data_IF_680708296192
#
_entry.id   IF_680708296192
#
_cell.length_a   1.000
_cell.length_b   1.000
_cell.length_c   1.000
_cell.angle_alpha   90.00
_cell.angle_beta   90.00
_cell.angle_gamma   90.00
#
_symmetry.space_group_name_H-M   'P 1'
#
loop_
_entity.id
_entity.type
_entity.pdbx_description
1 polymer ?
#
# COMPACT_ATOMS: atom_id res chain seq x y z
N UNK A 1 8.85 -20.77 1.55
CA UNK A 1 8.32 -19.54 1.58
C UNK A 1 8.00 -19.03 0.00
N UNK A 2 6.51 -18.81 0.28
CA UNK A 2 6.10 -18.13 -0.93
C UNK A 2 5.81 -16.55 -1.41
N UNK A 3 6.08 -16.36 -2.36
CA UNK A 3 6.02 -15.03 -2.76
C UNK A 3 4.86 -14.53 -3.89
N UNK A 4 4.35 -13.50 -3.34
CA UNK A 4 3.50 -13.04 -4.63
C UNK A 4 3.99 -11.92 -5.01
N UNK A 5 3.53 -11.55 -6.15
CA UNK A 5 3.88 -10.27 -7.41
C UNK A 5 2.59 -9.66 -7.07
N UNK A 6 2.65 -8.14 -6.69
CA UNK A 6 1.05 -7.13 -7.04
C UNK A 6 2.00 -6.30 -7.91
N UNK A 7 1.18 -6.18 -9.08
CA UNK A 7 1.40 -5.03 -9.87
C UNK A 7 -0.07 -4.38 -9.98
N UNK A 8 0.45 -2.83 -10.26
CA UNK A 8 -0.68 -2.07 -10.88
C UNK A 8 -0.61 -1.85 -12.02
N UNK A 9 -1.37 -2.56 -12.28
CA UNK A 9 -1.28 -2.67 -14.16
C UNK A 9 -2.88 -1.87 -14.71
N UNK A 10 -3.31 -0.64 -13.84
CA UNK A 10 -4.26 0.16 -14.22
C UNK A 10 -3.93 1.13 -14.93
N UNK A 11 -4.67 2.02 -15.82
CA UNK A 11 -4.37 3.17 -16.09
C UNK A 11 -3.97 4.31 -15.64
N UNK A 12 -4.11 5.44 -15.96
CA UNK A 12 -2.88 6.54 -15.66
C UNK A 12 -4.10 6.71 -14.36
N UNK A 13 -3.63 7.49 -13.30
CA UNK A 13 -4.29 8.40 -12.32
C UNK A 13 -5.05 7.07 -11.44
N UNK A 14 -4.86 5.85 -11.55
CA UNK A 14 -5.19 5.10 -10.57
C UNK A 14 -4.15 4.40 -9.10
N UNK A 15 -3.89 4.69 -8.47
CA UNK A 15 -3.49 4.26 -7.25
C UNK A 15 -4.21 3.12 -6.85
N UNK A 16 -3.25 1.82 -6.22
CA UNK A 16 -3.43 0.77 -5.32
C UNK A 16 -2.80 1.25 -4.09
N UNK A 17 -3.36 0.79 -3.08
CA UNK A 17 -2.63 0.19 -1.79
C UNK A 17 -2.51 -1.31 -1.46
N UNK A 18 -1.30 -1.70 -1.19
CA UNK A 18 -1.44 -3.09 -0.91
C UNK A 18 -1.43 -2.85 1.14
N UNK A 19 -1.96 -3.45 1.50
CA UNK A 19 -2.09 -3.50 3.06
C UNK A 19 -1.41 -4.88 3.55
N UNK A 20 -0.37 -5.47 4.60
CA UNK A 20 0.14 -6.50 4.85
C UNK A 20 0.21 -6.54 6.79
N UNK A 21 -1.05 -6.92 6.79
CA UNK A 21 -1.50 -7.40 8.39
C UNK A 21 -0.62 -8.62 9.60
N UNK A 22 0.26 -8.50 9.96
CA UNK A 22 1.01 -9.78 10.68
C UNK A 22 1.18 -9.33 12.43
N UNK A 23 0.79 -10.30 13.19
CA UNK A 23 1.36 -10.19 14.64
C UNK A 23 0.65 -8.91 15.18
N UNK A 24 -0.53 -8.20 15.03
CA UNK A 24 -0.80 -6.81 15.76
C UNK A 24 -0.64 -5.77 14.53
N UNK A 25 0.86 -5.88 13.98
CA UNK A 25 1.90 -5.14 12.31
C UNK A 25 0.68 -5.43 11.76
N UNK A 26 0.54 -3.63 11.52
CA UNK A 26 0.01 -3.28 9.66
C UNK A 26 0.79 -2.28 8.80
N UNK A 27 1.45 -2.84 8.09
CA UNK A 27 2.58 -2.30 6.60
C UNK A 27 1.44 -1.54 5.32
N UNK A 28 1.64 -0.66 5.19
CA UNK A 28 0.48 -0.05 4.46
C UNK A 28 2.02 0.41 3.06
N UNK A 29 1.93 0.36 1.67
CA UNK A 29 2.14 0.77 0.46
C UNK A 29 1.60 0.83 -0.49
N UNK A 30 1.68 2.26 -1.04
CA UNK A 30 0.92 2.37 -1.90
C UNK A 30 1.97 2.24 -3.87
N UNK A 31 0.92 1.82 -4.78
CA UNK A 31 1.28 1.84 -6.31
C UNK A 31 1.23 2.68 -7.12
N UNK A 32 1.62 3.22 -7.67
CA UNK A 32 1.04 3.67 -8.86
C UNK A 32 1.18 3.14 -9.85
N UNK A 33 0.21 3.70 -11.14
CA UNK A 33 0.60 2.59 -12.69
C UNK A 33 1.86 2.42 -12.99
N UNK A 34 1.84 1.18 -13.78
CA UNK A 34 2.93 0.39 -13.44
C UNK A 34 3.90 -0.48 -12.32
N UNK A 35 3.87 0.60 -11.35
CA UNK A 35 4.75 0.10 -10.36
C UNK A 35 4.30 -1.34 -9.78
N UNK A 36 5.21 -2.16 -9.46
CA UNK A 36 4.86 -3.56 -8.70
C UNK A 36 5.45 -3.60 -6.92
N UNK A 37 5.10 -4.24 -6.50
CA UNK A 37 5.55 -4.90 -5.56
C UNK A 37 5.64 -6.41 -5.08
N UNK A 38 6.96 -7.32 -4.62
CA UNK A 38 6.72 -8.39 -4.13
C UNK A 38 6.87 -8.42 -2.55
N UNK A 39 5.91 -9.58 -2.75
CA UNK A 39 5.24 -9.22 -1.24
C UNK A 39 5.85 -11.07 -0.80
N UNK A 40 6.26 -11.37 0.72
CA UNK A 40 6.38 -13.01 1.03
C UNK A 40 4.93 -13.69 2.11
N UNK A 41 4.79 -14.24 1.87
CA UNK A 41 3.32 -14.89 2.62
C UNK A 41 4.06 -15.68 3.34
N UNK A 42 3.47 -16.12 4.78
CA UNK A 42 3.82 -16.76 5.71
C UNK A 42 1.96 -16.96 5.67
N UNK A 43 1.99 -18.31 7.09
CA UNK A 43 0.86 -18.58 7.30
C UNK A 43 -0.30 -17.73 8.40
N UNK A 44 0.37 -16.42 8.95
CA UNK A 44 -0.31 -15.93 9.58
C UNK A 44 0.14 -14.43 9.11
N UNK A 45 0.10 -14.21 8.02
CA UNK A 45 0.06 -12.53 7.61
C UNK A 45 -1.31 -12.64 6.01
N UNK A 46 -2.15 -11.20 6.50
CA UNK A 46 -3.34 -11.51 5.85
C UNK A 46 -2.47 -10.06 4.77
N UNK A 47 -2.72 -10.56 3.71
CA UNK A 47 -2.51 -9.81 2.12
C UNK A 47 -3.96 -8.47 1.74
N UNK A 48 -4.21 -7.45 1.74
CA UNK A 48 -5.26 -7.02 1.12
C UNK A 48 -5.14 -5.32 0.14
N UNK A 49 -5.38 -5.63 -0.76
CA UNK A 49 -5.15 -4.67 -1.87
C UNK A 49 -6.34 -4.27 -2.20
N UNK A 50 -6.25 -2.57 -2.36
CA UNK A 50 -7.66 -1.98 -2.25
C UNK A 50 -7.29 -0.68 -3.66
N UNK A 51 -8.21 -0.13 -4.20
CA UNK A 51 -8.30 1.03 -4.93
C UNK A 51 -7.97 2.02 -4.08
N UNK A 52 -7.40 2.98 -4.27
CA UNK A 52 -7.26 3.89 -3.52
C UNK A 52 -7.51 5.45 -4.27
N UNK A 53 -8.83 6.28 -4.03
CA UNK A 53 -8.99 7.01 -5.02
C UNK A 53 -7.93 8.46 -5.18
N UNK A 54 -7.78 9.21 -6.17
CA UNK A 54 -7.06 10.47 -6.07
C UNK A 54 -7.08 11.64 -5.03
N UNK A 55 -8.50 11.66 -4.65
CA UNK A 55 -8.54 12.26 -3.72
C UNK A 55 -8.13 12.02 -1.85
N UNK A 56 -8.08 10.56 -1.92
CA UNK A 56 -7.82 10.13 -0.74
C UNK A 56 -6.46 9.86 -0.41
N UNK A 57 -5.76 9.92 -1.48
CA UNK A 57 -3.81 9.43 -1.36
C UNK A 57 -3.49 11.00 -1.49
N UNK A 58 -4.28 12.23 -1.61
CA UNK A 58 -3.73 13.46 -1.52
C UNK A 58 -4.09 13.52 -0.02
N UNK A 59 -5.36 13.52 0.45
CA UNK A 59 -5.40 13.48 2.24
C UNK A 59 -4.54 13.30 2.30
N UNK A 60 -4.26 11.65 2.42
CA UNK A 60 -3.15 11.01 3.41
C UNK A 60 -1.80 11.49 3.45
N UNK A 61 -0.97 11.89 1.86
CA UNK A 61 0.36 12.52 1.94
C UNK A 61 0.35 13.61 2.81
N UNK A 62 -0.64 14.62 3.28
CA UNK A 62 -0.21 15.49 4.05
C UNK A 62 -0.10 15.24 4.95
N UNK A 63 -1.21 14.51 5.50
CA UNK A 63 -1.19 14.05 7.47
C UNK A 63 0.47 13.53 7.54
N UNK A 64 0.91 12.39 6.56
CA UNK A 64 2.12 12.10 6.73
C UNK A 64 3.29 13.13 7.10
N UNK A 65 3.26 14.25 6.53
CA UNK A 65 4.41 15.73 6.70
C UNK A 65 3.99 16.18 7.67
N UNK A 66 2.36 16.02 8.59
CA UNK A 66 1.71 17.00 9.78
C UNK A 66 2.54 16.17 11.13
N UNK A 67 2.69 15.08 11.05
CA UNK A 67 3.28 14.03 12.01
C UNK A 67 4.77 14.00 12.27
N UNK A 68 5.33 14.48 10.86
CA UNK A 68 6.83 14.96 11.00
C UNK A 68 7.13 16.39 11.52
N UNK A 69 6.47 17.19 11.90
CA UNK A 69 5.90 18.62 11.99
C UNK A 69 5.85 18.83 13.32
N UNK A 70 5.18 18.50 14.35
CA UNK A 70 5.15 17.86 15.24
C UNK A 70 5.70 17.09 16.39
N UNK A 71 7.62 17.56 16.08
CA UNK A 71 8.31 16.47 17.22
C UNK A 71 9.09 17.67 18.21
#
# INVERSE_FOLDING_TARGET
>A
MNMVLIENAAGSSQVITIIEEFAGHSVSRDLNPGDHAEVLVSQFKSITVRETYPDDWLTRGRNRNRSVSDA
#
